data_IF_471796804472
#
_entry.id   IF_471796804472
#
_cell.length_a   1.000
_cell.length_b   1.000
_cell.length_c   1.000
_cell.angle_alpha   90.00
_cell.angle_beta   90.00
_cell.angle_gamma   90.00
#
_symmetry.space_group_name_H-M   'P 1'
#
loop_
_entity.id
_entity.type
_entity.pdbx_description
1 polymer ?
#
# COMPACT_ATOMS: atom_id res chain seq x y z
N UNK A 1 21.38 2.19 -5.39
CA UNK A 1 20.41 2.99 -4.21
C UNK A 1 20.82 2.14 -2.72
N UNK A 2 20.11 3.14 -1.47
CA UNK A 2 20.23 2.49 -0.28
C UNK A 2 18.81 1.97 0.05
N UNK A 3 18.75 0.44 -0.14
CA UNK A 3 17.10 -0.04 0.45
C UNK A 3 16.77 0.37 2.01
N UNK A 4 17.79 -0.13 2.67
CA UNK A 4 17.13 0.65 3.78
C UNK A 4 16.79 1.71 4.19
N UNK A 5 17.65 3.14 3.94
CA UNK A 5 16.86 4.05 3.41
C UNK A 5 15.48 4.09 3.22
N UNK A 6 15.02 3.73 1.82
CA UNK A 6 13.81 3.13 1.14
C UNK A 6 12.68 2.70 2.26
N UNK A 7 13.56 1.47 3.01
CA UNK A 7 12.78 0.96 4.17
C UNK A 7 11.72 1.98 4.98
N UNK A 8 13.09 2.80 5.67
CA UNK A 8 13.34 3.60 6.70
C UNK A 8 12.41 5.21 6.05
N UNK A 9 11.93 5.55 5.09
CA UNK A 9 11.14 6.10 3.99
C UNK A 9 9.62 5.72 3.98
N UNK A 10 9.39 4.43 4.25
CA UNK A 10 8.04 3.85 4.08
C UNK A 10 7.44 3.93 5.30
N UNK A 11 8.59 3.73 6.50
CA UNK A 11 8.20 3.65 7.82
C UNK A 11 7.69 5.22 8.42
N UNK A 12 8.67 6.24 7.54
CA UNK A 12 8.24 7.81 7.99
C UNK A 12 6.89 8.43 7.16
N UNK A 13 6.79 7.71 5.88
CA UNK A 13 6.03 8.21 5.27
C UNK A 13 4.38 7.51 5.86
N UNK A 14 4.39 6.30 6.47
CA UNK A 14 3.18 5.70 7.21
C UNK A 14 2.92 6.59 8.35
N UNK A 15 3.71 6.82 8.96
CA UNK A 15 3.89 7.74 10.40
C UNK A 15 3.00 9.50 9.62
N UNK A 16 3.29 9.89 9.02
CA UNK A 16 3.11 10.81 7.81
C UNK A 16 1.28 10.87 7.52
N UNK A 17 1.41 9.67 7.18
CA UNK A 17 0.06 8.98 6.28
C UNK A 17 -0.98 9.31 7.95
N UNK A 18 -0.56 8.64 9.05
CA UNK A 18 -1.17 8.59 9.61
C UNK A 18 -1.41 9.63 10.75
N UNK A 19 -0.26 10.62 10.88
CA UNK A 19 -0.76 12.13 10.99
C UNK A 19 -1.50 13.12 10.44
N UNK A 20 -1.59 12.49 9.32
CA UNK A 20 -3.00 13.61 8.06
C UNK A 20 -3.74 13.22 8.17
N UNK A 21 -4.22 11.91 8.53
CA UNK A 21 -5.36 11.41 8.45
C UNK A 21 -6.99 11.83 8.88
N UNK A 22 -7.76 12.11 8.18
CA UNK A 22 -8.33 11.67 7.15
C UNK A 22 -7.60 12.97 5.55
N UNK A 23 -7.19 13.88 5.84
CA UNK A 23 -6.91 15.44 4.99
C UNK A 23 -6.36 14.33 3.22
N UNK A 24 -7.44 14.50 2.38
CA UNK A 24 -7.12 14.05 0.74
C UNK A 24 -5.50 14.49 0.74
N UNK A 25 -5.34 15.52 0.77
CA UNK A 25 -4.23 16.44 -0.11
C UNK A 25 -2.78 15.42 0.30
N UNK A 26 -2.68 15.47 2.00
CA UNK A 26 -1.88 14.86 2.49
C UNK A 26 -1.54 13.65 2.37
N UNK A 27 -2.81 13.02 2.47
CA UNK A 27 -2.68 11.91 2.47
C UNK A 27 -2.46 11.20 0.77
N UNK A 28 -2.53 12.20 0.10
CA UNK A 28 -2.29 11.26 -1.55
C UNK A 28 -0.72 12.25 -1.36
N UNK A 29 -0.27 12.80 -0.48
CA UNK A 29 1.18 13.21 -1.32
C UNK A 29 2.16 11.99 -0.37
N UNK A 30 1.94 11.76 0.59
CA UNK A 30 2.46 11.04 1.20
C UNK A 30 2.49 9.59 1.08
N UNK A 31 1.43 8.96 0.45
CA UNK A 31 0.84 7.74 -0.15
C UNK A 31 1.67 7.53 -1.40
N UNK A 32 2.21 8.62 -1.87
CA UNK A 32 2.75 8.62 -3.56
C UNK A 32 3.83 8.45 -3.30
N UNK A 33 4.55 9.01 -2.37
CA UNK A 33 6.00 8.95 -1.81
C UNK A 33 5.98 7.16 -1.10
N UNK A 34 5.14 6.95 -0.50
CA UNK A 34 5.49 5.61 -0.16
C UNK A 34 5.66 4.69 -1.23
N UNK A 35 4.79 4.29 -1.95
CA UNK A 35 4.37 3.82 -3.45
C UNK A 35 5.83 3.71 -3.92
N UNK A 36 6.11 5.16 -4.00
CA UNK A 36 7.72 5.55 -4.62
C UNK A 36 8.60 4.53 -4.02
N UNK A 37 8.60 4.95 -3.09
CA UNK A 37 9.97 4.28 -1.59
C UNK A 37 9.71 2.74 -2.42
N UNK A 38 8.40 1.96 -1.92
CA UNK A 38 7.93 0.74 -2.49
C UNK A 38 8.48 -0.01 -3.81
N UNK A 39 8.44 0.78 -4.78
CA UNK A 39 8.94 0.38 -6.37
C UNK A 39 10.52 0.95 -6.20
N UNK A 40 11.29 1.60 -5.40
CA UNK A 40 12.80 1.28 -5.14
C UNK A 40 13.17 0.47 -4.29
N UNK A 41 12.74 -0.08 -3.13
CA UNK A 41 12.79 -1.40 -2.75
C UNK A 41 12.78 -2.29 -3.49
N UNK A 42 12.06 -2.98 -4.39
CA UNK A 42 12.06 -3.49 -5.49
C UNK A 42 13.12 -3.56 -6.73
N UNK A 43 13.37 -2.35 -6.94
CA UNK A 43 13.93 -2.17 -8.10
C UNK A 43 15.51 -2.72 -6.86
N UNK A 44 16.06 -1.86 -5.80
CA UNK A 44 16.94 -2.24 -5.35
C UNK A 44 17.76 -3.72 -5.09
N UNK A 45 16.22 -4.36 -4.60
CA UNK A 45 16.75 -6.28 -4.17
C UNK A 45 17.41 -6.63 -5.88
N UNK A 46 17.11 -5.95 -6.88
CA UNK A 46 17.51 -6.54 -8.49
C UNK A 46 18.72 -5.60 -8.18
N UNK A 47 19.51 -4.79 -7.97
CA UNK A 47 20.85 -3.77 -7.84
C UNK A 47 21.78 -4.81 -6.99
N UNK A 48 21.24 -4.94 -6.01
CA UNK A 48 21.93 -6.26 -5.17
C UNK A 48 22.14 -7.71 -5.98
N UNK A 49 21.20 -8.30 -6.24
CA UNK A 49 21.54 -9.07 -7.28
C UNK A 49 22.32 -8.97 -8.32
N UNK A 50 22.23 -7.84 -9.40
CA UNK A 50 23.24 -7.80 -10.07
C UNK A 50 24.23 -7.28 -10.10
N UNK A 51 25.30 -6.79 -8.78
CA UNK A 51 26.34 -7.08 -8.13
C UNK A 51 26.92 -8.08 -7.70
N UNK A 52 25.83 -9.22 -7.17
CA UNK A 52 26.33 -9.97 -6.48
C UNK A 52 26.28 -11.42 -7.53
N UNK A 53 25.64 -11.44 -8.69
CA UNK A 53 25.68 -12.43 -9.87
C UNK A 53 26.78 -11.78 -10.93
N UNK A 54 27.22 -10.69 -10.95
CA UNK A 54 28.04 -10.16 -11.73
C UNK A 54 26.90 -9.27 -13.29
N UNK A 55 26.03 -9.16 -13.42
CA UNK A 55 25.14 -9.04 -14.34
C UNK A 55 25.98 -7.73 -15.25
N UNK A 56 25.92 -6.63 -14.53
CA UNK A 56 27.09 -5.17 -14.95
C UNK A 56 26.02 -4.78 -15.71
N UNK A 57 24.79 -4.11 -15.32
CA UNK A 57 23.73 -3.72 -15.67
C UNK A 57 24.01 -1.93 -15.28
N UNK A 58 24.67 -1.13 -15.81
CA UNK A 58 24.47 0.07 -15.39
C UNK A 58 23.21 0.97 -15.25
N UNK A 59 22.28 0.50 -15.54
CA UNK A 59 20.90 1.44 -16.04
C UNK A 59 20.28 1.55 -14.81
N UNK A 60 19.03 1.85 -14.46
CA UNK A 60 18.49 1.66 -13.64
C UNK A 60 17.71 0.18 -14.08
N UNK A 61 17.57 -0.50 -12.99
CA UNK A 61 17.65 -2.15 -13.10
C UNK A 61 16.05 -2.47 -12.56
N UNK A 62 15.50 -2.90 -13.46
CA UNK A 62 13.72 -3.35 -13.49
C UNK A 62 13.83 -4.91 -12.83
N UNK A 63 13.26 -5.85 -13.14
CA UNK A 63 13.26 -7.12 -13.00
C UNK A 63 13.14 -7.56 -14.27
N UNK A 64 12.63 -7.12 -14.95
CA UNK A 64 12.87 -7.10 -16.34
C UNK A 64 14.01 -7.51 -17.38
N UNK A 65 14.94 -6.12 -17.09
CA UNK A 65 16.07 -5.63 -17.62
C UNK A 65 16.70 -6.60 -16.72
N UNK A 66 16.91 -7.15 -15.66
CA UNK A 66 17.44 -7.62 -15.05
C UNK A 66 17.51 -9.12 -15.79
N UNK A 67 16.51 -9.47 -15.86
CA UNK A 67 16.00 -10.77 -16.15
C UNK A 67 16.61 -11.25 -17.74
N UNK A 68 16.20 -10.40 -18.88
CA UNK A 68 16.70 -9.93 -20.07
C UNK A 68 18.11 -10.02 -20.44
N UNK A 69 18.93 -9.46 -19.17
CA UNK A 69 20.30 -9.47 -19.06
C UNK A 69 20.94 -10.76 -18.59
N UNK A 70 20.35 -11.36 -17.70
CA UNK A 70 20.54 -12.91 -17.49
C UNK A 70 20.52 -14.03 -18.64
N UNK A 71 19.53 -13.70 -19.25
CA UNK A 71 19.50 -14.29 -20.63
C UNK A 71 20.18 -14.31 -21.63
N UNK A 72 20.52 -12.76 -21.33
CA UNK A 72 21.71 -12.88 -22.89
C UNK A 72 22.75 -12.93 -22.31
N UNK A 73 23.33 -13.30 -21.11
CA UNK A 73 24.62 -13.46 -20.62
C UNK A 73 24.46 -15.22 -20.29
N UNK A 74 23.38 -15.72 -20.85
CA UNK A 74 22.73 -17.13 -20.05
C UNK A 74 23.51 -17.88 -18.60
N UNK A 75 23.49 -16.66 -17.64
CA UNK A 75 23.49 -16.54 -16.05
C UNK A 75 22.06 -17.80 -15.50
N UNK A 76 22.82 -19.24 -15.49
CA UNK A 76 21.39 -19.78 -14.76
C UNK A 76 21.14 -18.86 -13.32
N UNK A 77 22.05 -18.58 -12.61
CA UNK A 77 22.11 -18.26 -10.96
C UNK A 77 21.34 -17.45 -11.19
N UNK A 78 21.56 -16.25 -11.95
CA UNK A 78 20.78 -14.89 -12.13
C UNK A 78 19.35 -15.33 -12.61
N UNK A 79 18.97 -16.27 -13.60
CA UNK A 79 17.64 -16.74 -13.96
C UNK A 79 16.89 -17.64 -13.03
N UNK A 80 17.33 -17.90 -12.14
CA UNK A 80 16.68 -19.04 -11.16
C UNK A 80 16.46 -18.01 -9.77
N UNK A 81 17.32 -16.93 -9.69
CA UNK A 81 17.00 -15.94 -8.60
C UNK A 81 15.52 -15.02 -9.14
N UNK A 82 15.69 -14.55 -10.56
CA UNK A 82 14.65 -13.63 -11.09
C UNK A 82 13.48 -14.62 -10.94
N UNK A 83 13.38 -16.19 -11.32
CA UNK A 83 12.03 -16.76 -11.16
C UNK A 83 11.64 -16.82 -9.76
N UNK A 84 12.29 -17.50 -8.79
CA UNK A 84 12.50 -17.11 -7.88
C UNK A 84 11.48 -15.80 -7.43
N UNK A 85 12.05 -15.26 -7.62
CA UNK A 85 11.38 -13.70 -7.28
C UNK A 85 10.05 -13.47 -7.49
N UNK A 86 9.43 -13.94 -8.99
CA UNK A 86 8.15 -13.92 -9.38
C UNK A 86 7.30 -14.41 -8.76
N UNK A 87 7.53 -16.16 -8.47
CA UNK A 87 7.05 -16.86 -7.94
C UNK A 87 6.56 -16.47 -6.38
N UNK A 88 7.48 -16.08 -5.24
CA UNK A 88 7.52 -15.64 -4.39
C UNK A 88 6.40 -14.37 -4.40
N UNK A 89 6.90 -13.16 -5.11
CA UNK A 89 5.80 -12.29 -5.19
C UNK A 89 4.65 -12.84 -5.31
N UNK A 90 4.06 -13.14 -6.25
CA UNK A 90 2.89 -13.47 -6.93
C UNK A 90 2.43 -14.25 -5.61
N UNK A 91 3.47 -15.39 -5.00
CA UNK A 91 2.81 -15.88 -3.74
C UNK A 91 1.67 -14.88 -2.81
N UNK A 92 2.77 -14.12 -2.08
CA UNK A 92 2.55 -13.24 -1.31
C UNK A 92 1.63 -11.68 -1.39
N UNK A 93 1.21 -12.11 -2.89
CA UNK A 93 0.37 -11.32 -3.05
C UNK A 93 -1.19 -11.77 -3.91
N UNK A 94 -1.46 -12.89 -3.47
CA UNK A 94 -2.49 -13.84 -3.59
C UNK A 94 -3.52 -13.19 -2.31
N UNK A 95 -2.88 -12.73 -1.37
CA UNK A 95 -2.98 -12.05 -0.12
C UNK A 95 -4.18 -10.57 -0.62
N UNK A 96 -5.33 -10.87 0.28
CA UNK A 96 -6.28 -9.28 -0.38
C UNK A 96 -5.04 -7.73 -0.40
N UNK A 97 -4.89 -7.74 0.69
CA UNK A 97 -4.26 -6.28 0.84
C UNK A 97 -3.33 -6.39 0.01
N UNK A 98 -2.07 -7.27 0.00
CA UNK A 98 -0.83 -7.00 -0.59
C UNK A 98 -1.42 -7.07 -2.10
N UNK A 99 -2.33 -7.95 -2.77
CA UNK A 99 -2.37 -7.76 -4.24
C UNK A 99 -3.76 -6.48 -3.83
N UNK A 100 -4.11 -5.70 -3.32
CA UNK A 100 -4.62 -4.60 -3.48
C UNK A 100 -3.74 -3.27 -4.01
N UNK A 101 -2.31 -3.15 -2.55
CA UNK A 101 -0.93 -2.51 -2.61
C UNK A 101 -0.90 -2.73 -4.50
N UNK A 102 -0.34 -4.09 -5.22
CA UNK A 102 -0.11 -3.82 -6.34
C UNK A 102 -0.86 -3.57 -7.69
N UNK A 103 -1.86 -3.46 -7.19
CA UNK A 103 -3.38 -3.06 -8.09
C UNK A 103 -3.06 -1.54 -8.13
N UNK A 104 -2.93 -1.12 -6.76
CA UNK A 104 -2.93 0.55 -6.95
C UNK A 104 -1.32 0.90 -7.31
N UNK A 105 -0.18 0.12 -7.64
CA UNK A 105 0.98 0.58 -8.00
C UNK A 105 0.86 0.60 -9.34
N UNK A 106 0.52 -0.46 -9.98
CA UNK A 106 0.20 -0.36 -11.52
C UNK A 106 -0.54 0.30 -11.80
N UNK A 107 -2.04 0.56 -11.21
CA UNK A 107 -2.96 1.94 -11.69
C UNK A 107 -2.08 3.33 -11.30
N UNK A 108 -1.40 3.59 -10.73
CA UNK A 108 -0.25 4.90 -10.66
C UNK A 108 0.60 4.92 -11.41
N UNK A 109 1.44 3.62 -11.76
CA UNK A 109 2.66 3.91 -13.22
C UNK A 109 2.15 3.71 -14.22
N UNK A 110 0.34 3.41 -14.52
CA UNK A 110 -0.20 4.00 -16.03
C UNK A 110 -0.71 5.03 -15.94
N UNK A 111 -0.94 5.91 -14.98
CA UNK A 111 -1.79 7.30 -14.76
C UNK A 111 -1.08 7.98 -14.59
N UNK A 112 0.18 7.84 -13.93
CA UNK A 112 1.13 8.76 -13.08
C UNK A 112 0.00 9.43 -11.88
N UNK A 113 -1.16 8.91 -11.53
CA UNK A 113 -1.33 9.87 -10.88
C UNK A 113 -2.05 8.87 -9.56
N UNK A 114 -2.60 8.92 -8.36
CA UNK A 114 -3.60 7.83 -7.94
C UNK A 114 -5.09 8.01 -8.27
N UNK A 115 -6.27 7.21 -8.10
CA UNK A 115 -7.34 7.36 -8.04
C UNK A 115 -7.95 8.45 -6.83
N UNK A 116 -9.07 9.19 -6.96
CA UNK A 116 -9.43 9.60 -5.88
C UNK A 116 -9.54 9.70 -4.39
N UNK A 117 -9.19 10.26 -3.28
CA UNK A 117 -9.22 9.91 -1.91
C UNK A 117 -10.24 10.66 -1.78
N UNK A 118 -10.77 9.66 -0.88
CA UNK A 118 -11.96 10.52 0.26
C UNK A 118 -12.13 10.29 1.33
N UNK A 119 -13.21 10.96 2.30
CA UNK A 119 -13.13 11.10 3.54
C UNK A 119 -14.19 10.06 3.36
N UNK A 120 -14.04 8.93 4.44
CA UNK A 120 -14.92 8.15 4.62
C UNK A 120 -15.30 7.75 6.46
N UNK A 121 -16.25 7.91 6.86
CA UNK A 121 -16.62 7.13 8.52
C UNK A 121 -16.81 5.45 8.27
N UNK A 122 -16.19 5.55 9.36
CA UNK A 122 -15.87 3.70 9.92
C UNK A 122 -16.28 3.60 11.20
N UNK A 123 -16.67 2.47 11.51
CA UNK A 123 -15.88 2.09 12.80
C UNK A 123 -14.22 2.09 13.45
N UNK A 124 -14.25 2.66 14.56
CA UNK A 124 -12.94 2.10 15.33
C UNK A 124 -12.18 0.80 14.90
N UNK A 125 -13.19 -0.02 15.21
CA UNK A 125 -12.61 -1.58 14.63
C UNK A 125 -13.23 -1.69 13.58
N UNK A 126 -12.10 -2.81 12.93
CA UNK A 126 -12.48 -3.58 11.67
C UNK A 126 -12.76 -4.36 11.38
N UNK A 127 -13.96 -4.71 10.93
CA UNK A 127 -14.52 -5.88 10.58
C UNK A 127 -14.51 -6.11 8.91
N UNK A 128 -14.66 -7.15 8.27
CA UNK A 128 -14.59 -7.37 6.90
C UNK A 128 -15.52 -6.59 6.01
N UNK A 129 -17.11 -6.90 6.38
CA UNK A 129 -18.25 -6.66 5.67
C UNK A 129 -18.93 -5.51 6.40
N UNK A 130 -17.47 -4.56 6.89
CA UNK A 130 -17.82 -3.26 7.37
C UNK A 130 -18.51 -1.95 6.56
N UNK A 131 -19.19 -1.07 6.76
CA UNK A 131 -19.85 -0.19 6.42
C UNK A 131 -18.90 0.96 6.26
N UNK A 132 -18.90 1.72 5.54
CA UNK A 132 -18.39 3.04 5.34
C UNK A 132 -19.17 4.16 4.32
N UNK A 133 -19.44 5.06 4.96
CA UNK A 133 -19.88 6.25 4.56
C UNK A 133 -18.79 7.46 4.37
N UNK A 134 -19.01 7.98 2.96
CA UNK A 134 -18.49 8.77 2.50
C UNK A 134 -18.66 10.32 3.28
N UNK A 135 -18.06 11.13 3.75
CA UNK A 135 -18.46 12.37 4.44
C UNK A 135 -17.80 13.45 3.28
N UNK A 136 -19.03 13.99 2.94
CA UNK A 136 -19.02 15.53 1.61
C UNK A 136 -18.81 16.64 2.55
N UNK A 137 -16.97 17.14 2.48
CA UNK A 137 -17.08 18.65 2.89
C UNK A 137 -16.76 19.40 1.74
N UNK A 138 -16.80 20.79 2.46
CA UNK A 138 -15.60 21.28 1.31
C UNK A 138 -14.29 21.63 1.10
N UNK A 139 -13.64 21.24 0.36
CA UNK A 139 -11.81 21.18 0.30
C UNK A 139 -11.21 21.96 -0.88
N UNK A 140 -9.94 22.95 -0.08
CA UNK A 140 -9.88 23.82 -0.90
C UNK A 140 -8.52 23.22 -1.19
N UNK A 141 -8.26 23.15 -3.17
CA UNK A 141 -6.98 22.43 -3.09
C UNK A 141 -7.07 21.11 -2.74
N UNK A 142 -8.14 20.30 -2.66
CA UNK A 142 -8.12 18.71 -2.03
C UNK A 142 -7.47 18.86 -0.99
N UNK A 143 -7.47 19.57 -0.13
CA UNK A 143 -7.15 20.06 1.63
C UNK A 143 -8.75 20.14 2.34
N UNK A 144 -8.51 19.81 3.87
CA UNK A 144 -9.57 19.99 4.84
C UNK A 144 -9.42 21.96 4.75
N UNK A 145 -10.27 22.29 4.72
CA UNK A 145 -10.73 24.01 5.21
C UNK A 145 -10.89 23.97 6.44
N UNK A 146 -11.74 23.34 7.13
CA UNK A 146 -12.00 23.28 8.58
C UNK A 146 -12.33 22.00 8.99
N UNK A 147 -11.30 21.87 10.16
CA UNK A 147 -11.95 20.97 11.25
C UNK A 147 -13.17 20.72 12.02
N UNK A 148 -13.34 21.98 12.31
CA UNK A 148 -14.93 22.11 12.59
C UNK A 148 -16.02 21.52 11.66
N UNK A 149 -15.79 22.05 10.69
CA UNK A 149 -16.82 21.42 9.72
C UNK A 149 -16.65 20.23 8.97
N UNK A 150 -15.79 19.25 9.11
CA UNK A 150 -15.70 17.53 9.15
C UNK A 150 -16.44 16.93 10.68
N UNK A 151 -16.45 17.56 11.66
CA UNK A 151 -16.65 17.65 13.23
C UNK A 151 -18.30 16.86 12.83
N UNK A 152 -18.31 18.90 12.22
CA UNK A 152 -20.33 19.03 12.16
C UNK A 152 -20.91 17.50 10.99
N UNK A 153 -19.72 17.20 10.23
CA UNK A 153 -20.62 16.57 9.13
C UNK A 153 -20.43 15.40 9.39
N UNK A 154 -19.58 14.63 10.31
CA UNK A 154 -19.38 13.54 10.92
C UNK A 154 -20.78 13.21 11.88
N UNK A 155 -20.61 14.40 12.96
CA UNK A 155 -22.26 14.26 13.83
C UNK A 155 -22.94 14.67 13.34
N UNK A 156 -24.16 15.02 12.20
CA UNK A 156 -25.00 15.12 11.11
C UNK A 156 -25.22 13.38 10.71
N UNK A 157 -24.06 12.91 10.36
CA UNK A 157 -24.18 11.51 9.66
C UNK A 157 -24.28 10.52 10.18
N UNK A 158 -23.83 10.49 11.74
CA UNK A 158 -23.55 9.38 12.76
C UNK A 158 -25.09 8.61 12.89
N UNK A 159 -26.05 9.32 13.31
CA UNK A 159 -27.21 8.39 13.32
C UNK A 159 -27.39 7.24 12.20
N UNK A 160 -27.66 7.57 10.87
CA UNK A 160 -27.70 6.78 9.81
C UNK A 160 -26.62 5.96 9.94
N UNK A 161 -25.73 6.08 9.85
CA UNK A 161 -24.33 5.20 10.00
C UNK A 161 -24.75 4.18 11.28
N UNK A 162 -24.85 4.32 12.02
CA UNK A 162 -24.65 3.91 13.08
C UNK A 162 -26.30 2.73 13.19
N UNK A 163 -27.07 2.94 12.33
CA UNK A 163 -28.06 2.48 11.91
C UNK A 163 -27.16 1.18 10.82
N UNK A 164 -27.07 2.00 9.71
CA UNK A 164 -26.26 0.70 8.60
C UNK A 164 -25.36 -0.04 9.43
N UNK A 165 -24.33 0.67 10.21
CA UNK A 165 -23.48 -0.45 10.11
C UNK A 165 -23.44 -1.56 11.42
N UNK A 166 -24.50 -1.15 11.92
CA UNK A 166 -24.88 -2.24 13.11
C UNK A 166 -25.98 -3.07 12.74
N UNK A 167 -26.77 -2.65 11.94
CA UNK A 167 -27.55 -3.68 11.21
C UNK A 167 -26.89 -4.74 10.74
N UNK A 168 -25.77 -4.22 9.66
CA UNK A 168 -24.39 -5.75 9.22
C UNK A 168 -23.55 -6.22 10.24
N UNK A 169 -23.73 -5.54 10.92
CA UNK A 169 -22.46 -5.94 12.57
C UNK A 169 -23.51 -7.06 13.34
N UNK A 170 -24.92 -6.96 13.71
CA UNK A 170 -25.75 -8.13 13.91
C UNK A 170 -26.54 -9.42 12.43
N UNK A 171 -26.21 -8.96 11.96
CA UNK A 171 -26.33 -9.83 10.86
C UNK A 171 -24.94 -11.17 10.86
N UNK A 172 -24.07 -10.69 11.08
CA UNK A 172 -22.43 -11.51 11.30
C UNK A 172 -21.99 -11.10 12.56
N UNK A 173 -23.02 -11.35 13.88
CA UNK A 173 -22.72 -11.54 14.74
C UNK A 173 -21.70 -11.34 15.37
N UNK A 174 -21.04 -9.48 14.81
CA UNK A 174 -20.00 -8.52 15.98
C UNK A 174 -20.87 -7.52 16.45
N UNK A 175 -19.54 -6.90 17.24
CA UNK A 175 -19.77 -5.94 17.92
C UNK A 175 -20.55 -4.70 17.84
N UNK A 176 -21.36 -4.42 17.74
CA UNK A 176 -21.75 -3.00 18.15
C UNK A 176 -20.99 -1.54 18.28
N UNK A 177 -21.08 -1.03 16.97
CA UNK A 177 -20.29 0.40 16.70
C UNK A 177 -21.46 1.48 17.59
N UNK A 178 -20.70 1.77 18.36
CA UNK A 178 -21.52 3.02 19.41
C UNK A 178 -20.51 4.38 18.71
N UNK A 179 -21.45 5.67 19.46
CA UNK A 179 -20.66 6.96 18.93
C UNK A 179 -19.38 7.08 19.39
N UNK A 180 -19.00 6.87 20.16
CA UNK A 180 -17.71 6.60 20.52
C UNK A 180 -16.57 5.74 20.40
N UNK A 181 -17.37 5.32 19.51
CA UNK A 181 -16.37 3.86 18.07
C UNK A 181 -16.06 4.22 16.83
N UNK A 182 -17.11 5.64 16.57
CA UNK A 182 -16.79 6.37 15.10
C UNK A 182 -15.44 7.00 14.60
N UNK A 183 -14.58 6.90 13.78
CA UNK A 183 -13.89 7.49 13.08
C UNK A 183 -13.97 8.09 11.62
N UNK A 184 -13.05 8.97 11.05
CA UNK A 184 -12.24 9.11 9.88
C UNK A 184 -11.46 8.88 9.34
N UNK A 185 -11.30 8.29 8.20
CA UNK A 185 -9.95 7.78 7.25
C UNK A 185 -9.95 8.13 5.74
N UNK A 186 -8.89 8.91 5.49
CA UNK A 186 -8.65 8.38 3.81
C UNK A 186 -8.84 7.19 2.73
N UNK A 187 -9.83 6.74 1.72
CA UNK A 187 -9.96 6.09 1.64
C UNK A 187 -9.90 6.59 -0.37
N UNK A 188 -9.21 5.34 -0.62
CA UNK A 188 -9.00 5.05 -2.05
C UNK A 188 -10.21 4.40 -2.91
N UNK A 189 -10.54 4.87 -3.80
CA UNK A 189 -11.68 3.28 -4.45
C UNK A 189 -11.13 3.07 -6.35
N UNK A 190 -10.78 1.89 -6.25
CA UNK A 190 -10.57 1.67 -7.30
C UNK A 190 -11.51 1.01 -8.39
N UNK A 191 -10.80 0.72 -9.76
CA UNK A 191 -12.22 0.67 -10.49
C UNK A 191 -13.57 -0.08 -10.50
N UNK A 192 -13.10 -1.62 -9.34
CA UNK A 192 -13.78 -2.73 -8.60
C UNK A 192 -14.98 -1.96 -7.42
N UNK A 193 -14.94 -1.02 -7.57
CA UNK A 193 -15.61 -0.30 -6.52
C UNK A 193 -15.27 -0.45 -5.09
N UNK A 194 -14.02 -1.04 -4.93
CA UNK A 194 -13.62 -1.44 -3.65
C UNK A 194 -12.85 -0.23 -2.83
N UNK A 195 -13.45 0.15 -1.97
CA UNK A 195 -13.58 0.97 -1.11
C UNK A 195 -11.84 0.58 -0.13
N UNK A 196 -10.86 0.91 0.13
CA UNK A 196 -9.37 0.90 0.52
C UNK A 196 -9.28 1.96 1.98
N UNK A 197 -8.90 1.70 2.59
CA UNK A 197 -8.49 2.63 3.93
C UNK A 197 -6.46 2.60 3.72
N UNK A 198 -6.59 3.76 3.28
CA UNK A 198 -4.75 4.16 2.71
C UNK A 198 -4.25 3.75 3.49
N UNK A 199 -4.35 4.27 4.81
CA UNK A 199 -3.41 3.86 6.66
C UNK A 199 -3.49 2.49 6.87
N UNK A 200 -4.16 1.75 6.82
CA UNK A 200 -4.60 0.34 6.91
C UNK A 200 -3.56 -0.82 5.95
N UNK A 201 -4.15 -0.43 4.58
CA UNK A 201 -2.73 -0.97 4.00
C UNK A 201 -1.56 -0.84 4.00
N UNK A 202 -1.23 0.66 4.08
CA UNK A 202 0.42 0.69 4.52
C UNK A 202 0.81 0.36 5.36
N UNK A 203 0.35 0.00 6.84
CA UNK A 203 0.39 -0.69 7.98
C UNK A 203 0.49 -2.72 7.48
N UNK A 204 -0.26 -3.00 6.73
CA UNK A 204 -0.37 -4.20 6.10
C UNK A 204 1.16 -4.48 5.56
N UNK A 205 1.58 -3.37 4.20
CA UNK A 205 2.19 -3.83 3.19
C UNK A 205 3.82 -3.46 3.93
N UNK A 206 3.78 -2.96 4.72
CA UNK A 206 5.22 -2.02 5.78
C UNK A 206 5.78 -3.48 5.41
N UNK A 207 5.30 -4.50 6.29
CA UNK A 207 5.79 -5.73 6.80
C UNK A 207 6.24 -6.83 5.75
N UNK A 208 5.27 -6.82 4.76
CA UNK A 208 5.18 -7.75 3.31
C UNK A 208 6.30 -7.42 2.77
N UNK A 209 6.84 -5.81 2.04
CA UNK A 209 7.76 -5.68 1.32
C UNK A 209 9.30 -5.91 2.23
N UNK A 210 9.13 -5.43 3.38
CA UNK A 210 10.59 -6.10 4.33
C UNK A 210 10.86 -7.43 4.62
N UNK A 211 9.80 -7.99 4.40
CA UNK A 211 9.85 -9.85 4.27
C UNK A 211 10.66 -9.86 3.13
N UNK A 212 9.97 -10.02 1.97
CA UNK A 212 9.82 -9.96 0.66
C UNK A 212 12.06 -9.19 0.07
N UNK A 213 12.79 -7.87 0.79
CA UNK A 213 13.86 -7.88 0.77
C UNK A 213 14.71 -9.02 1.29
N UNK A 214 14.12 -9.18 2.81
CA UNK A 214 14.83 -10.15 3.83
C UNK A 214 15.05 -12.05 3.10
N UNK A 215 14.02 -11.92 2.74
CA UNK A 215 14.08 -13.32 1.77
C UNK A 215 14.52 -13.27 0.34
N UNK A 216 14.89 -12.29 -0.20
CA UNK A 216 15.59 -12.12 -1.09
C UNK A 216 17.30 -12.16 -1.30
N UNK A 217 17.81 -11.62 -0.48
CA UNK A 217 18.86 -11.66 0.41
C UNK A 217 19.43 -13.00 0.88
N UNK A 218 18.13 -14.00 1.13
CA UNK A 218 19.07 -15.18 2.04
C UNK A 218 18.96 -16.09 0.48
N UNK A 219 17.57 -15.55 -0.85
CA UNK A 219 17.92 -16.41 -1.42
C UNK A 219 19.27 -16.07 -2.25
N UNK A 220 19.61 -14.89 -2.82
CA UNK A 220 21.02 -14.90 -3.53
C UNK A 220 22.31 -15.19 -2.97
N UNK A 221 22.43 -15.09 -1.42
CA UNK A 221 23.50 -16.34 -0.61
C UNK A 221 23.03 -17.47 -0.90
N UNK A 222 21.86 -18.33 -0.87
CA UNK A 222 21.58 -19.47 -0.85
C UNK A 222 22.27 -20.55 -2.47
N UNK A 223 22.01 -19.39 -3.27
CA UNK A 223 22.24 -19.53 -5.09
C UNK A 223 23.94 -19.47 -4.95
N UNK A 224 24.56 -18.24 -4.78
CA UNK A 224 25.97 -18.27 -4.43
C UNK A 224 26.65 -19.50 -4.20
N UNK A 225 26.44 -20.02 -3.14
CA UNK A 225 27.23 -21.02 -2.69
C UNK A 225 26.71 -22.38 -2.55
N UNK A 226 25.83 -22.64 -4.09
CA UNK A 226 25.68 -23.71 -4.33
C UNK A 226 26.56 -24.37 -5.18
#
# INVERSE_FOLDING_TARGET
MNIEEEIKKCEIFLKQIKQYDPDPFYVNYFFIKYINSIENIINGIFEEANTDFGLFISEKITQKKFHNKAKAKQDFNALKFSEWFSNKYEIEHKNPYPNIMNKIRQFKNMNEKLPEIKIMMRGTERYKDDFYQEIKIDLKNKKIISKEQLEIEIKRQTPIFLEIINKKRNENEEPKVTKKKITSSAFLTLEDEQKIEIMYLCQIYTPVIRRLLDESRDKIKKIKFQ
#
